data_IF_710581400389
#
_entry.id   IF_710581400389
#
_cell.length_a   1.000
_cell.length_b   1.000
_cell.length_c   1.000
_cell.angle_alpha   90.00
_cell.angle_beta   90.00
_cell.angle_gamma   90.00
#
_symmetry.space_group_name_H-M   'P 1'
#
loop_
_entity.id
_entity.type
_entity.pdbx_description
1 polymer ?
#
# COMPACT_ATOMS: atom_id res chain seq x y z
N UNK A 1 -85.28 3.85 12.52
CA UNK A 1 -86.47 3.89 12.59
C UNK A 1 -86.36 4.19 13.82
N UNK A 2 -87.14 4.61 14.63
CA UNK A 2 -87.04 4.60 16.32
C UNK A 2 -88.00 3.84 16.59
N UNK A 3 -88.12 3.87 17.91
CA UNK A 3 -89.61 2.95 18.83
C UNK A 3 -90.38 3.25 18.37
N UNK A 4 -90.75 4.70 17.91
CA UNK A 4 -92.27 5.34 18.38
C UNK A 4 -92.75 5.56 16.51
N UNK A 5 -91.91 5.19 15.75
CA UNK A 5 -92.21 5.30 14.13
C UNK A 5 -92.63 3.77 13.88
N UNK A 6 -92.17 2.77 14.57
CA UNK A 6 -92.41 1.44 14.72
C UNK A 6 -94.12 1.08 14.84
N UNK A 7 -93.96 1.69 16.17
CA UNK A 7 -95.85 1.63 17.09
C UNK A 7 -96.76 2.17 16.17
N UNK A 8 -96.40 3.20 15.51
CA UNK A 8 -97.21 3.92 14.42
C UNK A 8 -97.48 3.30 13.13
N UNK A 9 -96.63 2.38 12.81
CA UNK A 9 -96.38 1.44 11.79
C UNK A 9 -97.55 0.32 12.23
N UNK A 10 -98.51 0.13 13.48
CA UNK A 10 -99.11 -0.74 14.14
C UNK A 10 -98.76 -1.84 14.02
N UNK A 11 -97.36 -2.03 14.98
CA UNK A 11 -96.34 -2.92 15.65
C UNK A 11 -96.80 -3.32 16.78
N UNK A 12 -97.07 -4.39 17.20
CA UNK A 12 -97.57 -4.33 18.90
C UNK A 12 -96.37 -4.22 19.96
N UNK A 13 -96.31 -3.77 21.08
CA UNK A 13 -95.16 -3.57 21.66
C UNK A 13 -94.35 -4.71 21.91
N UNK A 14 -94.57 -5.98 22.07
CA UNK A 14 -94.04 -7.41 21.68
C UNK A 14 -92.85 -7.15 20.61
N UNK A 15 -93.21 -6.83 19.19
CA UNK A 15 -92.81 -7.23 18.18
C UNK A 15 -91.94 -5.61 18.14
N UNK A 16 -92.10 -4.94 18.58
CA UNK A 16 -91.66 -3.38 18.43
C UNK A 16 -90.26 -3.78 19.03
N UNK A 17 -90.24 -4.86 20.28
CA UNK A 17 -89.28 -5.08 21.65
C UNK A 17 -88.34 -6.02 20.79
N UNK A 18 -88.71 -7.42 20.13
CA UNK A 18 -88.00 -7.99 19.38
C UNK A 18 -87.14 -7.74 18.23
N UNK A 19 -87.82 -6.83 17.47
CA UNK A 19 -87.06 -5.77 16.43
C UNK A 19 -86.03 -4.82 16.72
N UNK A 20 -86.53 -4.45 17.69
CA UNK A 20 -85.21 -3.00 18.33
C UNK A 20 -84.12 -4.28 18.81
N UNK A 21 -84.15 -5.29 19.59
CA UNK A 21 -83.32 -6.01 20.17
C UNK A 21 -82.69 -6.59 19.04
N UNK A 22 -82.95 -7.03 18.21
CA UNK A 22 -82.51 -7.66 16.56
C UNK A 22 -81.65 -6.60 16.39
N UNK A 23 -82.27 -4.98 15.77
CA UNK A 23 -81.61 -4.31 15.14
C UNK A 23 -80.02 -3.92 15.87
N UNK A 24 -80.34 -3.80 17.27
CA UNK A 24 -78.75 -3.77 17.97
C UNK A 24 -77.58 -4.45 18.08
N UNK A 25 -78.33 -5.79 17.92
CA UNK A 25 -77.53 -6.83 17.74
C UNK A 25 -76.75 -7.31 16.23
N UNK A 26 -77.51 -6.92 14.71
CA UNK A 26 -77.27 -7.21 14.10
C UNK A 26 -77.49 -6.21 12.91
N UNK A 27 -77.24 -5.16 13.33
CA UNK A 27 -77.70 -4.09 11.77
C UNK A 27 -76.52 -3.06 12.77
N UNK A 28 -75.37 -3.13 11.84
CA UNK A 28 -74.42 -1.92 11.68
C UNK A 28 -74.60 -0.61 10.66
N UNK A 29 -74.98 0.70 10.94
CA UNK A 29 -75.17 1.76 9.79
C UNK A 29 -74.33 1.83 8.72
N UNK A 30 -74.55 2.06 8.03
CA UNK A 30 -73.60 1.98 6.48
C UNK A 30 -72.87 3.39 6.52
N UNK A 31 -73.19 4.02 7.85
CA UNK A 31 -71.30 5.29 7.93
C UNK A 31 -70.43 4.75 8.97
N UNK A 32 -71.22 3.57 9.80
CA UNK A 32 -70.55 2.69 10.68
C UNK A 32 -69.45 2.17 9.90
N UNK A 33 -70.41 1.34 9.16
CA UNK A 33 -69.14 0.50 8.65
C UNK A 33 -68.31 1.01 6.99
N UNK A 34 -68.43 2.27 6.55
CA UNK A 34 -67.63 2.36 5.77
C UNK A 34 -66.32 3.36 6.41
N UNK A 35 -66.77 4.27 7.99
CA UNK A 35 -65.86 4.63 8.97
C UNK A 35 -64.89 3.24 9.21
N UNK A 36 -65.30 2.51 9.64
CA UNK A 36 -64.26 0.90 9.91
C UNK A 36 -63.74 0.37 8.53
N UNK A 37 -64.46 0.24 7.67
CA UNK A 37 -63.69 -0.10 6.21
C UNK A 37 -62.57 1.04 5.83
N UNK A 38 -63.02 2.39 6.10
CA UNK A 38 -62.03 3.23 5.89
C UNK A 38 -60.66 3.24 6.73
N UNK A 39 -61.08 3.15 8.13
CA UNK A 39 -60.01 2.98 8.99
C UNK A 39 -58.98 1.70 8.39
N UNK A 40 -59.59 0.43 8.55
CA UNK A 40 -59.60 -0.51 8.11
C UNK A 40 -57.97 -0.60 7.07
N UNK A 41 -58.93 0.12 5.69
CA UNK A 41 -57.74 0.40 4.39
C UNK A 41 -56.38 1.74 4.90
N UNK A 42 -56.80 2.39 5.93
CA UNK A 42 -55.56 2.80 6.37
C UNK A 42 -54.48 2.55 7.04
N UNK A 43 -54.63 1.28 7.83
CA UNK A 43 -54.37 0.51 8.79
C UNK A 43 -53.67 -0.13 7.93
N UNK A 44 -53.81 -0.93 6.96
CA UNK A 44 -53.67 -1.74 5.96
C UNK A 44 -52.32 -1.27 5.31
N UNK A 45 -52.67 0.22 4.56
CA UNK A 45 -51.54 1.17 4.19
C UNK A 45 -50.50 1.34 5.40
N UNK A 46 -50.56 1.78 6.21
CA UNK A 46 -49.71 2.20 7.16
C UNK A 46 -48.86 1.29 7.78
N UNK A 47 -49.73 -0.05 7.84
CA UNK A 47 -48.70 -1.34 8.23
C UNK A 47 -47.75 -1.79 7.05
N UNK A 48 -48.34 -1.46 5.39
CA UNK A 48 -47.19 -1.89 4.37
C UNK A 48 -46.05 -0.72 3.92
N UNK A 49 -46.12 0.51 4.26
CA UNK A 49 -45.37 1.29 4.50
C UNK A 49 -44.37 1.04 5.56
N UNK A 50 -44.81 0.75 6.91
CA UNK A 50 -43.69 0.49 8.07
C UNK A 50 -42.76 -1.24 7.72
N UNK A 51 -43.63 -1.87 7.31
CA UNK A 51 -43.42 -2.93 6.77
C UNK A 51 -41.95 -2.53 5.52
N UNK A 52 -42.42 -1.52 4.68
CA UNK A 52 -41.23 -1.51 3.62
C UNK A 52 -39.75 -0.63 4.38
N UNK A 53 -40.34 0.22 5.15
CA UNK A 53 -39.16 0.91 6.41
C UNK A 53 -38.73 -0.35 6.84
N UNK A 54 -39.04 -1.18 7.89
CA UNK A 54 -38.21 -2.09 8.29
C UNK A 54 -37.46 -2.67 7.28
N UNK A 55 -38.19 -3.58 6.00
CA UNK A 55 -36.88 -4.04 5.24
C UNK A 55 -35.84 -3.15 4.53
N UNK A 56 -36.23 -2.02 4.43
CA UNK A 56 -34.74 -1.31 4.01
C UNK A 56 -33.99 -1.29 5.31
N UNK A 57 -34.08 -0.79 6.69
CA UNK A 57 -33.69 -0.23 7.25
C UNK A 57 -32.98 -1.86 7.78
N UNK A 58 -33.65 -2.88 7.59
CA UNK A 58 -32.99 -4.28 7.76
C UNK A 58 -31.88 -4.37 6.58
N UNK A 59 -31.88 -3.84 5.22
CA UNK A 59 -31.07 -4.09 4.23
C UNK A 59 -29.66 -3.13 4.93
N UNK A 60 -29.88 -1.78 5.04
CA UNK A 60 -28.83 -0.84 5.41
C UNK A 60 -28.46 -1.30 6.60
N UNK A 61 -28.47 -2.44 7.42
CA UNK A 61 -27.92 -2.84 8.52
C UNK A 61 -27.40 -3.94 7.91
N UNK A 62 -27.66 -4.77 7.98
CA UNK A 62 -26.84 -5.90 6.50
C UNK A 62 -24.90 -5.16 5.92
N UNK A 63 -25.55 -3.60 5.18
CA UNK A 63 -24.35 -2.94 4.89
C UNK A 63 -23.48 -2.75 5.88
N UNK A 64 -24.14 -2.34 6.88
CA UNK A 64 -22.72 -2.00 8.46
C UNK A 64 -22.29 -2.82 8.74
N UNK A 65 -22.57 -4.61 8.63
CA UNK A 65 -21.85 -5.75 8.92
C UNK A 65 -20.49 -5.47 7.82
N UNK A 66 -21.24 -5.69 6.39
CA UNK A 66 -19.80 -5.86 5.38
C UNK A 66 -19.00 -4.35 5.30
N UNK A 67 -19.21 -3.42 5.94
CA UNK A 67 -18.63 -2.06 5.87
C UNK A 67 -17.91 -2.63 7.21
N UNK A 68 -17.99 -2.90 8.36
CA UNK A 68 -17.17 -3.53 9.48
C UNK A 68 -16.18 -4.51 8.92
N UNK A 69 -16.27 -5.46 8.03
CA UNK A 69 -15.58 -6.37 7.80
C UNK A 69 -14.42 -5.65 7.19
N UNK A 70 -15.26 -4.19 6.28
CA UNK A 70 -13.96 -4.17 4.86
C UNK A 70 -13.08 -3.35 5.78
N UNK A 71 -13.39 -2.54 7.15
CA UNK A 71 -12.72 -1.90 7.91
C UNK A 71 -11.94 -2.52 8.55
N UNK A 72 -12.41 -3.40 9.58
CA UNK A 72 -11.34 -4.72 10.10
C UNK A 72 -10.24 -5.01 9.16
N UNK A 73 -10.65 -5.78 8.08
CA UNK A 73 -9.70 -6.08 6.82
C UNK A 73 -8.44 -4.47 6.57
N UNK A 74 -9.13 -4.02 5.94
CA UNK A 74 -8.32 -2.89 5.84
C UNK A 74 -7.69 -2.24 7.15
N UNK A 75 -8.05 -2.37 8.72
CA UNK A 75 -6.42 -2.00 9.67
C UNK A 75 -5.90 -3.02 9.97
N UNK A 76 -5.81 -4.02 9.46
CA UNK A 76 -5.14 -5.41 9.92
C UNK A 76 -4.37 -5.35 8.37
N UNK A 77 -4.27 -5.17 7.22
CA UNK A 77 -3.23 -4.71 6.35
C UNK A 77 -2.66 -3.34 6.41
N UNK A 78 -3.11 -2.16 7.15
CA UNK A 78 -2.64 -0.96 7.77
C UNK A 78 -1.45 -1.41 8.31
N UNK A 79 -1.84 -2.29 9.38
CA UNK A 79 -0.63 -2.96 10.18
C UNK A 79 0.32 -3.94 9.87
N UNK A 80 0.25 -4.72 9.59
CA UNK A 80 1.19 -4.93 7.85
C UNK A 80 1.51 -4.32 7.13
N UNK A 81 1.77 -3.49 6.51
CA UNK A 81 1.93 -2.48 5.86
C UNK A 81 3.05 -2.02 6.36
N UNK A 82 2.60 -1.12 7.52
CA UNK A 82 3.76 -0.39 8.34
C UNK A 82 4.38 -1.04 9.49
N UNK A 83 4.44 -2.42 9.58
CA UNK A 83 6.00 -3.46 9.90
C UNK A 83 6.53 -3.77 8.94
N UNK A 84 5.86 -3.89 7.73
CA UNK A 84 7.01 -4.10 6.63
C UNK A 84 7.50 -3.09 6.07
N UNK A 85 7.00 -1.60 5.98
CA UNK A 85 7.79 -0.40 5.58
C UNK A 85 8.80 -0.28 6.30
N UNK A 86 8.58 -0.46 8.11
CA UNK A 86 9.58 -0.40 8.60
C UNK A 86 10.80 -1.10 8.97
N UNK A 87 10.25 -2.58 8.73
CA UNK A 87 11.90 -3.67 8.49
C UNK A 87 12.37 -3.40 7.09
N UNK A 88 11.43 -3.03 5.92
CA UNK A 88 11.78 -2.77 4.63
C UNK A 88 12.88 -1.35 4.96
N UNK A 89 12.64 -0.28 4.67
CA UNK A 89 13.17 0.97 5.41
C UNK A 89 14.54 0.47 6.37
N UNK A 90 14.52 -0.23 7.10
CA UNK A 90 15.83 -0.66 8.17
C UNK A 90 16.89 -1.64 7.16
N UNK A 91 16.30 -2.30 6.79
CA UNK A 91 17.18 -3.17 5.65
C UNK A 91 17.63 -2.30 4.35
N UNK A 92 16.72 -1.43 3.81
CA UNK A 92 17.63 -0.41 3.44
C UNK A 92 18.51 0.38 3.35
N UNK A 93 18.55 0.85 4.09
CA UNK A 93 19.19 1.60 5.20
C UNK A 93 20.56 1.20 5.73
N UNK A 94 20.14 -0.34 6.29
CA UNK A 94 21.34 -0.87 6.48
C UNK A 94 22.38 -1.42 5.59
N UNK A 95 21.38 -1.98 4.46
CA UNK A 95 22.18 -2.48 2.83
C UNK A 95 22.90 -1.30 2.45
N UNK A 96 22.60 0.07 2.41
CA UNK A 96 23.02 1.39 1.89
C UNK A 96 24.17 1.43 2.93
N UNK A 97 24.10 1.41 4.24
CA UNK A 97 25.39 1.79 5.25
C UNK A 97 26.55 0.70 4.42
N UNK A 98 26.07 -0.76 4.65
CA UNK A 98 27.29 -1.93 4.71
C UNK A 98 27.84 -1.69 2.83
N UNK A 99 27.36 -1.26 1.46
CA UNK A 99 27.48 -1.12 0.31
C UNK A 99 28.91 0.09 0.53
N UNK A 100 27.61 1.47 1.48
CA UNK A 100 28.86 2.44 1.63
C UNK A 100 30.35 1.84 1.48
N UNK A 101 30.14 0.96 3.16
CA UNK A 101 31.53 0.68 3.69
C UNK A 101 32.05 0.10 2.86
N UNK A 102 31.92 -1.10 2.07
CA UNK A 102 32.45 -1.62 1.19
C UNK A 102 32.75 -1.01 -0.07
N UNK A 103 32.39 -0.22 -0.72
CA UNK A 103 32.92 1.41 -1.72
C UNK A 103 34.35 1.83 -0.62
N UNK A 104 33.88 2.15 -0.03
CA UNK A 104 35.22 3.07 0.96
C UNK A 104 36.07 2.23 1.12
N UNK A 105 36.31 0.86 1.53
CA UNK A 105 36.96 -0.34 1.61
C UNK A 105 37.52 -0.70 0.24
N UNK A 106 37.20 -0.53 -1.09
CA UNK A 106 37.61 -0.29 -2.41
C UNK A 106 37.28 -2.13 -2.97
N UNK A 107 36.23 -2.73 -2.30
CA UNK A 107 35.59 -3.88 -2.57
C UNK A 107 36.01 -3.82 -4.35
N UNK A 108 36.42 -4.91 -4.91
CA UNK A 108 36.00 -5.04 -6.40
C UNK A 108 34.56 -5.61 -6.54
N UNK A 109 34.14 -6.32 -5.61
CA UNK A 109 33.13 -7.12 -5.81
C UNK A 109 32.51 -6.94 -4.46
N UNK A 110 31.24 -5.85 -4.11
CA UNK A 110 30.72 -5.47 -3.18
C UNK A 110 29.60 -6.59 -2.95
N UNK A 111 28.71 -6.94 -3.52
CA UNK A 111 28.25 -8.26 -3.41
C UNK A 111 28.56 -9.77 -2.91
N UNK A 112 30.30 -9.58 -3.39
CA UNK A 112 30.49 -11.17 -3.30
C UNK A 112 31.45 -10.81 -1.63
N UNK A 113 32.05 -9.86 -1.45
CA UNK A 113 32.61 -9.02 0.07
C UNK A 113 31.27 -8.78 1.05
N UNK A 114 30.08 -8.81 0.81
CA UNK A 114 28.79 -8.57 1.58
C UNK A 114 28.55 -9.64 1.51
N UNK A 115 28.42 -10.79 0.78
CA UNK A 115 27.91 -12.12 1.07
C UNK A 115 28.85 -12.84 2.45
N UNK A 116 30.71 -11.99 2.65
CA UNK A 116 31.50 -13.17 3.27
C UNK A 116 31.43 -12.31 4.69
N UNK A 117 30.52 -11.50 5.00
CA UNK A 117 30.33 -10.70 5.97
C UNK A 117 29.00 -10.97 6.58
N UNK A 118 28.90 -11.62 7.70
CA UNK A 118 27.89 -11.68 8.80
C UNK A 118 27.68 -10.84 9.36
N UNK A 119 26.06 -10.63 8.29
CA UNK A 119 25.38 -9.54 8.98
C UNK A 119 23.65 -9.74 9.95
N UNK A 120 23.31 -10.33 10.26
CA UNK A 120 22.89 -11.26 10.94
C UNK A 120 22.16 -10.70 12.01
N UNK A 121 23.28 -10.01 12.93
CA UNK A 121 22.65 -9.20 14.11
C UNK A 121 23.45 -7.35 13.52
N UNK A 122 23.63 -6.99 12.40
CA UNK A 122 24.03 -5.57 12.08
C UNK A 122 22.92 -4.82 11.99
N UNK A 123 23.57 -3.39 13.26
CA UNK A 123 22.73 -2.92 13.54
C UNK A 123 23.47 -1.39 13.12
N UNK A 124 22.90 -0.58 12.60
CA UNK A 124 22.64 1.37 12.70
C UNK A 124 23.26 1.96 13.77
N UNK A 125 24.09 2.42 13.76
CA UNK A 125 24.82 3.22 15.07
C UNK A 125 23.85 4.69 14.34
N UNK A 126 23.85 5.32 15.72
CA UNK A 126 23.92 7.23 15.01
C UNK A 126 24.04 8.00 14.68
N UNK A 127 25.12 7.60 13.42
CA UNK A 127 25.49 8.27 12.72
C UNK A 127 24.93 7.42 11.29
N UNK A 128 24.26 6.26 11.29
CA UNK A 128 24.03 5.79 10.32
C UNK A 128 24.81 4.17 9.78
N UNK A 129 26.32 4.22 10.24
CA UNK A 129 26.95 3.05 9.89
C UNK A 129 26.92 2.14 10.80
N UNK A 130 27.37 0.56 10.25
CA UNK A 130 26.67 -0.51 11.10
C UNK A 130 27.51 -0.66 11.63
N UNK A 131 27.21 -0.84 13.06
CA UNK A 131 28.55 -0.74 14.32
C UNK A 131 29.49 -2.52 14.16
N UNK A 132 30.86 -2.03 14.32
CA UNK A 132 31.68 -3.77 13.95
C UNK A 132 31.98 -3.79 12.30
N UNK A 133 30.97 -3.21 11.45
CA UNK A 133 31.40 -3.28 10.10
C UNK A 133 33.10 -3.53 9.47
N UNK A 134 33.41 -2.16 10.19
CA UNK A 134 34.73 -1.87 9.58
C UNK A 134 35.71 -2.68 10.21
N UNK A 135 36.18 -3.02 11.76
CA UNK A 135 36.69 -4.17 11.75
C UNK A 135 36.34 -5.35 10.86
N UNK A 136 34.91 -6.19 10.60
CA UNK A 136 34.64 -7.10 9.97
C UNK A 136 35.37 -7.27 8.50
N UNK A 137 35.32 -5.51 8.39
CA UNK A 137 35.94 -5.34 6.54
C UNK A 137 37.59 -5.25 6.58
N UNK A 138 38.12 -5.01 7.88
CA UNK A 138 39.45 -5.11 7.57
C UNK A 138 40.13 -6.55 8.20
N UNK A 139 39.07 -7.53 9.06
CA UNK A 139 39.51 -8.84 8.92
C UNK A 139 39.33 -9.09 7.66
N UNK A 140 38.14 -9.60 6.63
CA UNK A 140 37.81 -9.84 5.02
C UNK A 140 39.26 -9.10 4.26
N UNK A 141 39.99 -7.80 4.70
CA UNK A 141 40.88 -7.34 3.79
C UNK A 141 42.17 -8.18 3.83
N UNK A 142 42.30 -8.86 5.04
CA UNK A 142 43.83 -9.81 5.35
C UNK A 142 43.79 -10.83 5.15
N UNK A 143 42.19 -12.08 5.10
CA UNK A 143 41.81 -13.49 4.61
C UNK A 143 41.72 -13.37 3.43
N UNK A 144 40.79 -12.51 3.00
CA UNK A 144 40.19 -12.72 1.45
C UNK A 144 40.37 -11.28 0.98
N UNK A 145 42.16 -11.22 0.99
CA UNK A 145 42.30 -9.35 0.15
C UNK A 145 42.38 -9.87 -1.69
N UNK A 146 42.07 -10.69 -2.32
CA UNK A 146 41.78 -10.21 -3.65
C UNK A 146 40.63 -9.97 -4.29
N UNK A 147 39.55 -9.74 -3.04
CA UNK A 147 38.39 -8.97 -2.97
C UNK A 147 37.78 -7.66 -3.21
N UNK A 148 39.84 -7.13 -2.98
CA UNK A 148 39.64 -5.47 -2.63
C UNK A 148 40.79 -5.54 -3.63
N UNK A 149 41.01 -3.90 -3.74
CA UNK A 149 41.73 -2.96 -4.56
C UNK A 149 42.75 -3.09 -3.61
N UNK A 150 44.18 -3.55 -4.13
CA UNK A 150 45.61 -3.18 -3.22
C UNK A 150 45.86 -1.81 -3.87
N UNK A 151 46.16 -1.15 -2.50
CA UNK A 151 46.25 0.34 -2.69
C UNK A 151 48.02 0.96 -3.29
N UNK A 152 48.17 -0.52 -4.14
CA UNK A 152 49.79 -0.63 -5.01
C UNK A 152 49.27 0.43 -6.28
N UNK A 153 49.23 1.92 -6.07
CA UNK A 153 49.57 3.01 -7.19
C UNK A 153 50.15 2.09 -8.32
N UNK A 154 50.48 0.88 -8.64
CA UNK A 154 50.58 0.57 -9.73
C UNK A 154 49.75 0.49 -11.01
N UNK A 155 49.20 1.47 -11.46
CA UNK A 155 48.76 1.67 -13.12
C UNK A 155 50.12 0.37 -13.30
N UNK A 156 49.36 -0.61 -13.71
CA UNK A 156 50.45 -1.30 -14.83
C UNK A 156 49.89 -0.15 -16.24
N UNK A 157 50.70 0.31 -16.63
CA UNK A 157 51.11 1.23 -17.49
C UNK A 157 51.31 0.03 -18.88
N UNK A 158 50.21 -0.14 -19.74
CA UNK A 158 50.37 -0.93 -20.29
C UNK A 158 50.56 -0.08 -21.67
N UNK A 159 52.18 -0.65 -21.93
CA UNK A 159 52.86 0.26 -23.01
C UNK A 159 52.33 0.03 -24.17
N UNK A 160 51.26 1.18 -24.26
CA UNK A 160 50.88 0.72 -26.18
C UNK A 160 51.47 0.93 -26.79
N UNK A 161 51.33 0.23 -27.98
CA UNK A 161 52.37 0.86 -29.18
C UNK A 161 51.69 2.16 -29.49
N UNK A 162 52.62 3.01 -29.76
CA UNK A 162 52.28 4.26 -30.41
C UNK A 162 52.37 3.95 -31.70
N UNK A 163 51.69 4.07 -32.75
CA UNK A 163 51.77 3.90 -34.17
C UNK A 163 52.25 5.17 -34.82
N UNK A 164 53.53 5.73 -34.88
CA UNK A 164 54.00 6.69 -35.43
C UNK A 164 56.18 6.84 -34.44
N UNK A 165 56.12 6.11 -33.57
CA UNK A 165 56.78 5.72 -33.32
C UNK A 165 58.28 4.80 -34.05
N UNK A 166 58.71 5.25 -35.05
CA UNK A 166 59.65 4.95 -36.10
C UNK A 166 60.83 4.87 -35.31
N UNK A 167 61.21 3.11 -35.34
CA UNK A 167 62.62 2.62 -35.18
C UNK A 167 63.25 2.85 -36.26
N UNK A 168 64.58 3.72 -35.89
CA UNK A 168 65.58 3.83 -36.69
C UNK A 168 67.10 3.82 -36.20
N UNK A 169 67.61 2.53 -35.66
CA UNK A 169 68.95 2.19 -35.80
C UNK A 169 70.06 3.24 -34.88
N UNK A 170 70.64 2.66 -33.99
CA UNK A 170 72.09 2.11 -33.54
C UNK A 170 73.26 3.07 -34.08
N UNK A 171 73.44 4.35 -33.32
CA UNK A 171 75.19 4.46 -34.04
C UNK A 171 75.64 5.85 -33.61
N UNK A 172 76.44 6.07 -32.28
CA UNK A 172 77.24 7.44 -31.94
C UNK A 172 77.86 7.97 -33.05
N UNK A 173 77.19 9.55 -32.72
CA UNK A 173 77.89 11.02 -33.20
C UNK A 173 77.32 11.93 -33.04
N UNK A 174 78.56 12.91 -32.33
CA UNK A 174 77.94 14.00 -31.37
C UNK A 174 77.08 14.84 -32.13
N UNK A 175 75.95 16.01 -31.15
CA UNK A 175 74.93 17.05 -32.13
C UNK A 175 76.06 18.05 -32.67
N UNK A 176 76.01 18.03 -34.42
CA UNK A 176 76.61 19.01 -34.93
C UNK A 176 75.44 20.12 -34.82
N UNK A 177 76.23 21.39 -34.68
CA UNK A 177 75.45 22.87 -33.64
C UNK A 177 74.41 23.19 -35.67
N UNK A 178 73.62 23.52 -35.45
CA UNK A 178 72.50 24.40 -35.97
C UNK A 178 73.55 25.17 -37.52
N UNK A 179 74.19 26.14 -37.29
CA UNK A 179 75.12 26.34 -38.53
C UNK A 179 75.92 25.36 -39.34
N UNK A 180 76.47 23.90 -39.05
CA UNK A 180 77.07 23.46 -39.40
C UNK A 180 75.95 22.01 -40.34
N UNK A 181 74.66 22.01 -39.76
CA UNK A 181 73.69 21.46 -40.15
C UNK A 181 72.92 22.59 -41.60
N UNK A 182 73.14 23.77 -41.51
CA UNK A 182 73.19 24.83 -42.86
C UNK A 182 74.02 25.26 -43.76
N UNK A 183 75.17 24.84 -43.34
CA UNK A 183 76.31 24.84 -44.74
C UNK A 183 75.81 23.25 -45.39
N UNK A 184 76.00 22.61 -44.46
CA UNK A 184 76.15 20.93 -45.36
C UNK A 184 75.15 20.89 -46.18
N UNK A 185 73.95 21.69 -45.98
CA UNK A 185 72.57 21.79 -46.85
C UNK A 185 72.76 22.96 -47.95
N UNK A 186 73.70 23.60 -48.01
CA UNK A 186 74.26 25.19 -49.17
C UNK A 186 75.13 24.64 -49.88
N UNK A 187 76.03 23.84 -49.52
CA UNK A 187 77.22 22.61 -50.28
C UNK A 187 78.22 23.88 -49.99
N UNK A 188 78.37 24.59 -49.47
CA UNK A 188 79.91 25.63 -48.98
C UNK A 188 80.07 25.00 -47.53
#
# INVERSE_FOLDING_TARGET
MTKEELKALGLTDEQVSKITEDYGKNYVSKSQFNEKNEALKNAEKEKGELTKQIEGLKKNNDSNADLKKQIEAMQEAAKAMETEHATQLAQMKLDAAVEHSLTVAKAKNIKAARALLDLKDAKLDEKGEVIGLSDKIKELQKSDAYLFESNDGQKKEVGGVHPGAGSDNNGTAAKLTVQQQFERALGI
#
